data_IF_940950991807
#
_entry.id   IF_940950991807
#
_cell.length_a   1.000
_cell.length_b   1.000
_cell.length_c   1.000
_cell.angle_alpha   90.00
_cell.angle_beta   90.00
_cell.angle_gamma   90.00
#
_symmetry.space_group_name_H-M   'P 1'
#
loop_
_entity.id
_entity.type
_entity.pdbx_description
1 polymer ?
#
# COMPACT_ATOMS: atom_id res chain seq x y z
N UNK A 1 -17.91 20.64 -7.28
CA UNK A 1 -16.90 19.15 -8.36
C UNK A 1 -17.91 18.57 -8.10
N UNK A 2 -18.51 17.56 -8.85
CA UNK A 2 -19.08 16.07 -9.44
C UNK A 2 -18.43 15.27 -8.20
N UNK A 3 -18.91 14.23 -7.26
CA UNK A 3 -17.85 13.67 -6.65
C UNK A 3 -17.50 12.11 -7.29
N UNK A 4 -16.57 11.39 -7.29
CA UNK A 4 -16.21 10.36 -7.76
C UNK A 4 -17.25 9.33 -8.08
N UNK A 5 -18.12 9.08 -6.83
CA UNK A 5 -19.42 8.24 -6.29
C UNK A 5 -20.38 8.45 -7.86
N UNK A 6 -20.40 9.71 -7.68
CA UNK A 6 -21.72 10.22 -8.60
C UNK A 6 -21.43 9.92 -9.79
N UNK A 7 -20.37 10.12 -10.46
CA UNK A 7 -19.67 10.20 -11.74
C UNK A 7 -19.90 8.62 -11.86
N UNK A 8 -19.79 7.59 -11.31
CA UNK A 8 -19.65 6.27 -11.51
C UNK A 8 -21.23 5.92 -11.25
N UNK A 9 -21.92 6.41 -10.64
CA UNK A 9 -23.55 6.49 -10.84
C UNK A 9 -23.56 6.89 -12.52
N UNK A 10 -23.35 8.00 -12.68
CA UNK A 10 -23.92 8.33 -14.04
C UNK A 10 -23.62 7.57 -15.30
N UNK A 11 -21.88 7.30 -14.93
CA UNK A 11 -21.66 6.05 -16.11
C UNK A 11 -22.58 4.56 -15.83
N UNK A 12 -22.89 4.57 -15.15
CA UNK A 12 -23.86 3.23 -15.00
C UNK A 12 -24.92 3.70 -15.57
N UNK A 13 -25.81 4.88 -15.60
CA UNK A 13 -26.74 4.72 -16.31
C UNK A 13 -26.64 4.63 -18.22
N UNK A 14 -25.43 4.86 -18.19
CA UNK A 14 -24.48 4.86 -19.80
C UNK A 14 -24.59 3.34 -19.82
N UNK A 15 -24.53 2.05 -18.90
CA UNK A 15 -24.01 0.51 -19.19
C UNK A 15 -22.49 0.93 -19.06
N UNK A 16 -21.84 1.82 -18.14
CA UNK A 16 -20.59 1.40 -17.82
C UNK A 16 -20.23 1.24 -16.38
N UNK A 17 -19.89 0.12 -16.17
CA UNK A 17 -19.16 -0.35 -15.00
C UNK A 17 -18.11 0.07 -14.08
N UNK A 18 -17.60 0.44 -13.35
CA UNK A 18 -16.20 0.71 -12.99
C UNK A 18 -16.59 -0.06 -11.65
N UNK A 19 -15.92 -1.05 -11.75
CA UNK A 19 -14.91 -2.10 -10.23
C UNK A 19 -13.35 -2.23 -10.10
N UNK A 20 -13.18 -0.77 -9.42
CA UNK A 20 -12.03 -0.11 -8.94
C UNK A 20 -11.62 0.26 -9.59
N UNK A 21 -10.12 -0.60 -10.54
CA UNK A 21 -9.45 -0.09 -11.65
C UNK A 21 -9.79 -0.46 -13.04
N UNK A 22 -10.62 -1.34 -12.98
CA UNK A 22 -11.37 -2.12 -14.23
C UNK A 22 -12.47 -1.04 -14.86
N UNK A 23 -12.82 -0.63 -15.49
CA UNK A 23 -14.17 0.02 -16.66
C UNK A 23 -14.23 -1.25 -17.46
N UNK A 24 -15.67 -1.69 -17.20
CA UNK A 24 -16.50 -2.37 -18.51
C UNK A 24 -17.20 -1.49 -19.69
N UNK A 25 -17.11 -1.93 -20.94
CA UNK A 25 -17.81 -0.73 -21.72
C UNK A 25 -18.74 -1.25 -22.37
N UNK A 26 -19.79 -0.63 -22.47
CA UNK A 26 -21.33 -1.52 -23.42
C UNK A 26 -20.23 -1.59 -24.94
N UNK A 27 -21.08 -2.58 -25.93
CA UNK A 27 -20.70 -2.85 -27.12
C UNK A 27 -21.17 -0.77 -28.06
N UNK A 28 -21.79 -0.42 -27.37
CA UNK A 28 -21.66 1.21 -27.82
C UNK A 28 -21.51 1.80 -26.89
N UNK A 29 -20.43 2.89 -26.58
CA UNK A 29 -20.23 3.84 -25.82
C UNK A 29 -21.12 4.80 -26.55
N UNK A 30 -22.25 5.45 -25.90
CA UNK A 30 -22.79 7.14 -25.65
C UNK A 30 -21.63 8.30 -25.90
N UNK A 31 -21.88 8.87 -26.84
CA UNK A 31 -21.34 10.04 -26.55
C UNK A 31 -21.34 11.03 -25.45
N UNK A 32 -22.29 11.10 -25.03
CA UNK A 32 -22.17 12.04 -23.61
C UNK A 32 -22.21 11.31 -22.23
N UNK A 33 -21.12 9.90 -22.42
CA UNK A 33 -20.31 9.09 -21.24
C UNK A 33 -18.65 9.78 -21.57
N UNK A 34 -18.62 10.28 -22.62
CA UNK A 34 -17.27 10.59 -23.01
C UNK A 34 -16.69 11.90 -21.65
N UNK A 35 -17.13 12.32 -21.73
CA UNK A 35 -16.80 13.10 -20.88
C UNK A 35 -16.58 12.99 -19.49
N UNK A 36 -17.66 12.79 -19.46
CA UNK A 36 -17.99 11.92 -17.61
C UNK A 36 -16.48 10.65 -17.53
N UNK A 37 -16.07 9.58 -18.58
CA UNK A 37 -15.04 8.90 -18.16
C UNK A 37 -14.02 10.27 -18.40
N UNK A 38 -13.38 11.01 -19.04
CA UNK A 38 -12.69 11.83 -18.73
C UNK A 38 -12.41 12.32 -17.21
N UNK A 39 -13.26 12.98 -16.85
CA UNK A 39 -13.64 13.68 -15.62
C UNK A 39 -13.19 12.54 -14.44
N UNK A 40 -14.04 11.17 -14.50
CA UNK A 40 -13.69 10.38 -13.88
C UNK A 40 -12.07 10.06 -13.68
N UNK A 41 -11.27 9.63 -15.02
CA UNK A 41 -9.90 9.82 -15.19
C UNK A 41 -8.91 10.35 -14.87
N UNK A 42 -9.24 11.90 -14.69
CA UNK A 42 -9.07 13.11 -14.29
C UNK A 42 -9.03 12.97 -12.75
N UNK A 43 -10.09 12.34 -11.92
CA UNK A 43 -10.43 12.15 -10.68
C UNK A 43 -9.32 10.83 -10.13
N UNK A 44 -9.40 9.99 -10.79
CA UNK A 44 -8.34 9.05 -10.64
C UNK A 44 -6.81 10.02 -10.88
N UNK A 45 -6.28 10.24 -11.56
CA UNK A 45 -4.96 10.99 -11.64
C UNK A 45 -4.95 12.12 -10.17
N UNK A 46 -5.37 12.47 -9.44
CA UNK A 46 -5.69 13.00 -8.62
C UNK A 46 -5.73 12.63 -7.33
N UNK A 47 -5.88 10.88 -6.93
CA UNK A 47 -5.66 10.35 -6.21
C UNK A 47 -4.23 9.61 -5.68
N UNK A 48 -3.37 9.98 -6.55
CA UNK A 48 -1.88 9.27 -5.85
C UNK A 48 -1.23 10.59 -5.87
N UNK A 49 -0.61 10.46 -4.85
CA UNK A 49 0.62 11.48 -4.52
C UNK A 49 1.76 10.26 -3.53
N UNK A 50 2.34 10.11 -4.65
CA UNK A 50 3.69 9.26 -4.33
C UNK A 50 4.25 10.45 -3.42
N UNK A 51 4.41 11.60 -2.78
CA UNK A 51 5.15 12.21 -1.75
C UNK A 51 4.49 11.56 -0.66
N UNK A 52 2.88 11.41 -0.24
CA UNK A 52 2.52 11.04 0.74
C UNK A 52 2.52 9.59 0.91
N UNK A 53 2.84 8.50 -0.10
CA UNK A 53 2.67 7.22 0.16
C UNK A 53 4.93 7.00 0.32
N UNK A 54 5.24 7.91 -0.34
CA UNK A 54 6.81 8.03 0.33
C UNK A 54 6.95 8.63 1.66
N UNK A 55 6.23 9.21 2.50
CA UNK A 55 6.31 9.76 3.69
C UNK A 55 6.11 8.91 4.63
N UNK A 56 4.61 8.19 4.33
CA UNK A 56 3.75 7.14 5.08
C UNK A 56 5.22 6.18 5.20
N UNK A 57 5.76 5.45 4.29
CA UNK A 57 6.66 4.67 4.69
C UNK A 57 8.05 5.52 5.47
N UNK A 58 8.22 6.34 5.01
CA UNK A 58 9.58 7.24 6.07
C UNK A 58 9.28 7.52 7.37
N UNK A 59 8.01 7.36 7.58
CA UNK A 59 7.06 7.92 9.31
C UNK A 59 7.19 6.36 9.55
N UNK A 60 7.15 5.64 9.13
CA UNK A 60 7.01 4.18 10.07
C UNK A 60 8.79 3.67 9.61
N UNK A 61 9.66 3.74 9.40
CA UNK A 61 10.64 3.84 9.20
C UNK A 61 11.24 4.64 10.24
N UNK A 62 11.44 5.81 10.72
CA UNK A 62 11.46 6.63 11.65
C UNK A 62 11.21 6.08 13.25
N UNK A 63 9.93 5.89 13.48
CA UNK A 63 9.23 5.12 14.51
C UNK A 63 9.97 4.04 14.65
N UNK A 64 10.61 3.03 13.86
CA UNK A 64 11.34 1.96 14.00
C UNK A 64 12.43 2.02 14.65
N UNK A 65 13.51 3.13 14.02
CA UNK A 65 14.65 3.45 14.27
C UNK A 65 14.63 3.54 15.88
N UNK A 66 13.85 4.08 16.12
CA UNK A 66 13.87 4.83 17.78
C UNK A 66 14.27 3.53 19.10
N UNK A 67 13.13 2.54 18.22
CA UNK A 67 13.62 1.13 19.00
C UNK A 67 14.14 0.43 18.94
N UNK A 68 14.81 0.57 17.56
CA UNK A 68 15.36 -1.01 16.82
C UNK A 68 16.96 -0.99 17.55
N UNK A 69 17.09 -2.10 17.95
CA UNK A 69 18.37 -2.89 18.46
C UNK A 69 19.16 -3.09 17.57
N UNK A 70 20.55 -2.57 17.70
CA UNK A 70 21.51 -2.84 16.71
C UNK A 70 21.72 -4.34 17.04
N UNK A 71 21.83 -4.96 16.00
CA UNK A 71 22.59 -6.57 15.66
C UNK A 71 21.10 -7.49 15.65
N UNK A 72 19.71 -6.37 15.81
CA UNK A 72 18.57 -7.67 15.68
C UNK A 72 18.51 -8.25 14.27
N UNK A 73 18.52 -7.34 13.34
CA UNK A 73 18.10 -8.13 12.09
C UNK A 73 19.25 -8.89 11.62
N UNK A 74 20.68 -9.04 12.04
CA UNK A 74 21.73 -10.37 12.31
C UNK A 74 21.79 -11.56 12.53
N UNK A 75 20.52 -11.13 14.00
CA UNK A 75 20.69 -12.37 14.79
C UNK A 75 19.35 -12.88 14.09
N UNK A 76 18.51 -12.41 13.57
CA UNK A 76 17.20 -12.98 13.45
C UNK A 76 17.35 -13.60 11.83
N UNK A 77 18.40 -13.00 11.34
CA UNK A 77 18.95 -14.06 10.09
C UNK A 77 19.62 -15.07 10.38
N UNK A 78 19.92 -15.70 11.37
CA UNK A 78 20.39 -16.43 11.50
C UNK A 78 19.56 -17.39 12.50
N UNK A 79 18.92 -16.92 13.29
CA UNK A 79 17.97 -17.70 14.57
C UNK A 79 16.34 -17.56 13.66
N UNK A 80 16.06 -16.97 13.00
CA UNK A 80 14.47 -16.71 12.43
C UNK A 80 14.44 -16.12 11.61
N UNK A 81 14.83 -16.72 10.69
CA UNK A 81 14.98 -16.67 8.93
C UNK A 81 13.77 -16.44 8.55
N UNK A 82 13.01 -16.96 8.74
CA UNK A 82 11.12 -16.84 8.63
C UNK A 82 10.73 -15.44 9.00
N UNK A 83 11.00 -14.90 9.78
CA UNK A 83 10.21 -13.47 9.83
C UNK A 83 11.69 -12.09 9.29
N UNK A 84 12.77 -12.81 8.65
CA UNK A 84 13.37 -12.35 7.51
C UNK A 84 12.99 -12.38 6.55
N UNK A 85 12.47 -13.85 5.69
CA UNK A 85 11.47 -13.87 4.53
C UNK A 85 10.30 -13.22 4.23
N UNK A 86 9.57 -12.94 5.76
CA UNK A 86 8.30 -12.10 5.60
C UNK A 86 8.60 -10.59 5.55
N UNK A 87 9.58 -10.10 6.50
CA UNK A 87 9.57 -8.75 6.05
C UNK A 87 10.03 -8.67 4.70
N UNK A 88 11.22 -9.24 3.70
CA UNK A 88 11.26 -9.23 2.43
C UNK A 88 10.20 -9.10 1.41
N UNK A 89 9.22 -10.50 1.97
CA UNK A 89 7.87 -10.09 1.14
C UNK A 89 6.89 -9.19 1.39
N UNK A 90 7.11 -8.51 2.56
CA UNK A 90 6.26 -7.29 2.12
C UNK A 90 6.87 -5.89 1.91
N UNK A 91 8.40 -5.93 1.90
CA UNK A 91 8.80 -4.82 1.13
C UNK A 91 8.78 -5.02 -0.41
N UNK A 92 8.97 -6.37 -1.06
CA UNK A 92 8.39 -6.18 -2.70
C UNK A 92 6.76 -6.22 -2.79
N UNK A 93 6.04 -6.39 -1.59
CA UNK A 93 4.27 -6.21 -1.46
C UNK A 93 4.45 -4.70 -1.70
N UNK A 94 5.31 -3.40 -1.03
CA UNK A 94 5.06 -2.20 -0.84
C UNK A 94 5.76 -1.75 -2.32
N UNK A 95 6.54 -2.86 -2.57
CA UNK A 95 6.99 -1.99 -4.36
C UNK A 95 6.20 -1.83 -5.30
N UNK A 96 5.72 -2.73 -5.11
CA UNK A 96 4.51 -3.37 -5.82
C UNK A 96 3.03 -2.60 -6.18
N UNK A 97 2.83 -2.53 -4.50
CA UNK A 97 1.46 -1.28 -4.32
C UNK A 97 1.88 0.23 -4.96
N UNK A 98 3.15 0.34 -4.63
CA UNK A 98 3.75 2.03 -4.93
C UNK A 98 3.45 1.99 -6.78
N UNK A 99 3.79 1.06 -7.56
CA UNK A 99 3.93 0.94 -9.24
C UNK A 99 2.72 1.06 -8.78
N UNK A 100 1.18 0.42 -8.31
CA UNK A 100 -0.19 0.40 -8.37
C UNK A 100 -0.89 1.54 -8.28
N UNK A 101 -0.09 2.64 -7.87
CA UNK A 101 -0.58 3.87 -6.99
C UNK A 101 -1.36 3.50 -6.01
N UNK A 102 -1.69 2.90 -5.39
CA UNK A 102 -2.65 2.40 -4.39
C UNK A 102 -2.32 2.63 -2.74
N UNK A 103 -2.96 3.92 -2.50
CA UNK A 103 -2.09 4.84 -1.12
C UNK A 103 -2.86 3.76 0.18
N UNK A 104 -3.64 3.14 -0.33
CA UNK A 104 -4.12 2.61 0.54
C UNK A 104 -3.95 1.05 1.25
N UNK A 105 -3.56 0.66 0.03
CA UNK A 105 -2.15 -0.30 0.12
C UNK A 105 -1.10 -0.44 0.54
N UNK A 106 -0.45 0.53 0.17
CA UNK A 106 0.74 1.66 0.66
C UNK A 106 0.62 1.33 2.54
N UNK A 107 -0.53 1.94 2.31
CA UNK A 107 -0.63 2.14 4.26
C UNK A 107 -0.48 0.72 5.42
N UNK A 108 -1.22 -0.12 4.40
CA UNK A 108 -1.38 -1.86 4.62
C UNK A 108 -0.08 -2.10 4.44
N UNK A 109 0.69 -2.15 3.42
CA UNK A 109 2.25 -2.62 3.63
C UNK A 109 3.19 -1.94 4.60
N UNK A 110 3.11 -1.19 4.85
CA UNK A 110 3.93 0.08 5.99
C UNK A 110 3.39 -0.58 7.32
N UNK A 111 1.91 -0.87 7.79
CA UNK A 111 1.91 -1.85 8.79
C UNK A 111 2.10 -2.59 9.29
N UNK A 112 1.95 -3.98 8.22
CA UNK A 112 2.22 -4.65 7.98
C UNK A 112 4.07 -5.07 8.28
N UNK A 113 4.79 -3.90 8.04
CA UNK A 113 6.18 -4.24 8.14
C UNK A 113 7.25 -3.75 9.04
N UNK A 114 6.15 -2.43 9.72
CA UNK A 114 6.13 -2.08 10.99
C UNK A 114 5.84 -2.94 12.07
N UNK A 115 4.89 -4.03 11.62
CA UNK A 115 4.34 -5.44 13.02
C UNK A 115 5.38 -6.54 12.95
N UNK A 116 5.91 -6.78 11.56
CA UNK A 116 7.26 -7.82 11.52
C UNK A 116 8.29 -7.07 11.92
N UNK A 117 8.58 -5.60 12.02
CA UNK A 117 9.83 -5.19 12.65
C UNK A 117 9.59 -5.30 14.09
N UNK A 118 8.72 -4.52 14.48
CA UNK A 118 8.16 -4.84 16.41
C UNK A 118 8.38 -6.71 16.75
N UNK A 119 7.84 -7.47 15.80
CA UNK A 119 8.13 -9.00 16.73
C UNK A 119 9.70 -9.40 16.28
N UNK A 120 10.41 -8.75 15.40
CA UNK A 120 11.60 -9.25 15.13
C UNK A 120 12.84 -8.72 16.30
N UNK A 121 11.69 -7.43 16.86
CA UNK A 121 12.54 -6.31 18.19
C UNK A 121 12.47 -7.02 19.47
N UNK A 122 11.10 -7.21 19.41
CA UNK A 122 10.41 -8.46 20.71
C UNK A 122 11.19 -9.85 20.53
N UNK A 123 10.92 -10.66 19.63
CA UNK A 123 12.19 -12.08 19.55
C UNK A 123 13.44 -11.55 19.98
N UNK A 124 14.02 -10.25 19.36
CA UNK A 124 15.59 -10.47 19.77
C UNK A 124 15.67 -10.17 21.12
N UNK A 125 14.66 -9.44 21.60
CA UNK A 125 15.06 -8.57 23.20
C UNK A 125 14.67 -9.95 24.10
N UNK A 126 13.96 -10.83 23.97
CA UNK A 126 13.51 -12.04 24.52
C UNK A 126 14.64 -12.92 24.48
N UNK A 127 14.62 -13.24 23.34
CA UNK A 127 15.67 -14.77 22.96
C UNK A 127 17.39 -14.16 23.27
N UNK A 128 17.63 -12.81 23.12
CA UNK A 128 19.23 -12.54 23.42
C UNK A 128 19.39 -12.22 24.80
N UNK A 129 18.30 -11.70 25.51
CA UNK A 129 18.39 -11.78 27.02
C UNK A 129 18.20 -13.22 27.99
N UNK A 130 17.96 -14.27 27.42
CA UNK A 130 17.83 -15.05 27.91
C UNK A 130 19.31 -16.09 27.69
N UNK A 131 19.68 -15.35 26.68
CA UNK A 131 21.61 -16.52 26.25
C UNK A 131 22.41 -15.54 27.35
N UNK A 132 22.12 -14.75 27.80
CA UNK A 132 23.57 -13.92 28.39
C UNK A 132 23.18 -13.74 30.41
#
# INVERSE_FOLDING_TARGET
MTSRSELIKQLADYGITVNGAKVCFPGKINPQAIPLLRQLKLSQADTWDGGQALNIWQEMLDRMRVVYPAGALPWCNRQRPDLIEKLNAIGDRYTEVFHKRDINEVREAAALFEGVLSQIITTYQEDYNNEC
#
